data_IF_817594870772
#
_entry.id   IF_817594870772
#
_cell.length_a   1.000
_cell.length_b   1.000
_cell.length_c   1.000
_cell.angle_alpha   90.00
_cell.angle_beta   90.00
_cell.angle_gamma   90.00
#
_symmetry.space_group_name_H-M   'P 1'
#
loop_
_entity.id
_entity.type
_entity.pdbx_description
1 polymer ?
#
# COMPACT_ATOMS: atom_id res chain seq x y z
N UNK A 1 -24.87 -16.68 9.63
CA UNK A 1 -25.22 -15.44 8.54
C UNK A 1 -24.90 -14.70 9.00
N UNK A 2 -23.43 -14.11 8.59
CA UNK A 2 -22.85 -13.24 8.46
C UNK A 2 -21.72 -13.30 7.31
N UNK A 3 -22.20 -12.76 5.96
CA UNK A 3 -21.39 -12.47 4.85
C UNK A 3 -22.02 -12.20 3.97
N UNK A 4 -22.88 -11.43 3.54
CA UNK A 4 -23.86 -11.09 1.91
C UNK A 4 -24.25 -9.44 1.98
N UNK A 5 -23.26 -7.67 2.08
CA UNK A 5 -23.80 -7.12 1.55
C UNK A 5 -22.23 -6.13 1.38
N UNK A 6 -21.35 -6.34 1.55
CA UNK A 6 -19.83 -5.25 1.76
C UNK A 6 -19.39 -4.68 0.10
N UNK A 7 -20.02 -5.10 -0.55
CA UNK A 7 -18.96 -4.86 -1.83
C UNK A 7 -20.11 -4.32 -2.72
N UNK A 8 -20.44 -3.29 -2.51
CA UNK A 8 -21.66 -2.27 -3.72
C UNK A 8 -20.55 -1.69 -4.74
N UNK A 9 -21.23 -1.08 -5.80
CA UNK A 9 -20.95 -0.37 -7.06
C UNK A 9 -20.05 0.94 -6.75
N UNK A 10 -20.57 1.58 -5.56
CA UNK A 10 -20.19 2.87 -5.00
C UNK A 10 -18.46 2.23 -4.46
N UNK A 11 -18.14 1.06 -3.74
CA UNK A 11 -16.98 0.98 -3.19
C UNK A 11 -15.97 0.64 -3.99
N UNK A 12 -16.47 -0.23 -4.85
CA UNK A 12 -15.45 -0.39 -6.01
C UNK A 12 -14.98 0.81 -7.05
N UNK A 13 -15.85 1.56 -7.06
CA UNK A 13 -15.90 2.77 -8.26
C UNK A 13 -14.99 4.32 -7.42
N UNK A 14 -15.08 4.46 -6.30
CA UNK A 14 -14.33 5.06 -5.38
C UNK A 14 -12.84 4.68 -5.28
N UNK A 15 -12.36 3.56 -4.54
CA UNK A 15 -11.84 3.03 -4.04
C UNK A 15 -10.64 2.56 -5.47
N UNK A 16 -11.28 1.94 -6.21
CA UNK A 16 -10.50 2.00 -7.55
C UNK A 16 -9.75 2.63 -7.93
N UNK A 17 -10.48 4.12 -7.82
CA UNK A 17 -10.17 5.56 -8.76
C UNK A 17 -9.13 5.70 -7.83
N UNK A 18 -8.89 5.77 -6.60
CA UNK A 18 -8.22 6.79 -5.72
C UNK A 18 -6.67 5.64 -5.81
N UNK A 19 -7.27 4.12 -5.68
CA UNK A 19 -5.87 2.83 -5.78
C UNK A 19 -5.38 3.82 -7.31
N UNK A 20 -6.23 3.29 -8.30
CA UNK A 20 -5.58 3.71 -9.60
C UNK A 20 -4.29 5.31 -9.74
N UNK A 21 -5.18 6.64 -9.30
CA UNK A 21 -4.26 7.37 -9.08
C UNK A 21 -3.23 7.61 -8.42
N UNK A 22 -3.22 6.99 -7.35
CA UNK A 22 -1.92 6.65 -6.17
C UNK A 22 -0.88 5.89 -7.17
N UNK A 23 -1.54 4.81 -7.57
CA UNK A 23 -0.73 3.96 -8.56
C UNK A 23 0.25 4.26 -9.64
N UNK A 24 -0.40 5.74 -10.56
CA UNK A 24 -0.10 5.74 -11.49
C UNK A 24 1.27 7.03 -10.91
N UNK A 25 0.99 7.48 -9.66
CA UNK A 25 2.24 8.21 -9.02
C UNK A 25 3.76 7.32 -8.99
N UNK A 26 3.23 6.73 -7.70
CA UNK A 26 3.78 5.92 -7.24
C UNK A 26 4.93 4.97 -7.99
N UNK A 27 4.32 4.25 -8.89
CA UNK A 27 5.00 3.29 -9.92
C UNK A 27 5.55 4.09 -10.98
N UNK A 28 5.32 5.55 -11.49
CA UNK A 28 6.45 6.06 -12.48
C UNK A 28 7.10 7.15 -11.55
N UNK A 29 7.31 7.33 -10.39
CA UNK A 29 8.11 7.65 -9.62
C UNK A 29 9.14 5.99 -9.19
N UNK A 30 8.73 5.68 -8.65
CA UNK A 30 9.65 4.12 -8.34
C UNK A 30 10.59 3.98 -10.07
N UNK A 31 9.52 3.27 -10.84
CA UNK A 31 10.73 3.31 -12.23
C UNK A 31 11.35 4.39 -12.29
N UNK A 32 11.42 5.36 -12.30
CA UNK A 32 12.04 7.05 -12.23
C UNK A 32 13.27 6.49 -11.37
N UNK A 33 13.17 6.15 -10.71
CA UNK A 33 14.42 6.27 -9.22
C UNK A 33 15.01 4.90 -9.21
N UNK A 34 14.52 3.31 -9.56
CA UNK A 34 15.32 2.44 -10.19
C UNK A 34 16.50 2.83 -11.01
N UNK A 35 15.71 3.70 -12.15
CA UNK A 35 16.68 4.28 -13.19
C UNK A 35 16.71 3.26 -14.25
N UNK A 36 17.82 3.16 -15.00
CA UNK A 36 17.94 2.24 -16.51
C UNK A 36 18.89 0.64 -16.37
N UNK A 37 19.20 1.00 -14.52
CA UNK A 37 19.80 -0.30 -14.55
C UNK A 37 19.06 -1.70 -14.37
N UNK A 38 17.64 -1.72 -13.91
CA UNK A 38 16.84 -2.15 -13.50
C UNK A 38 15.65 -2.28 -14.76
N UNK A 39 15.45 -3.26 -15.10
CA UNK A 39 14.30 -3.02 -16.27
C UNK A 39 13.08 -3.35 -15.38
N UNK A 40 11.61 -3.05 -15.76
CA UNK A 40 10.80 -3.63 -15.00
C UNK A 40 9.35 -3.62 -16.17
N UNK A 41 9.50 -4.61 -16.32
CA UNK A 41 8.44 -5.10 -17.60
C UNK A 41 7.22 -5.99 -17.34
N UNK A 42 7.88 -6.29 -16.14
CA UNK A 42 6.74 -7.74 -15.44
C UNK A 42 6.63 -7.27 -13.60
N UNK A 43 5.15 -7.06 -13.68
CA UNK A 43 4.76 -7.32 -12.15
C UNK A 43 3.65 -8.22 -11.87
N UNK A 44 3.72 -8.42 -10.91
CA UNK A 44 2.42 -9.36 -10.15
C UNK A 44 2.02 -8.80 -8.53
N UNK A 45 0.76 -8.68 -8.85
CA UNK A 45 -0.07 -7.96 -7.35
C UNK A 45 -0.53 -8.66 -6.68
N UNK A 46 -0.28 -8.93 -5.35
CA UNK A 46 -0.69 -9.70 -4.42
C UNK A 46 -1.74 -8.63 -3.57
N UNK A 47 -3.26 -9.22 -3.99
CA UNK A 47 -4.50 -8.58 -3.46
C UNK A 47 -5.09 -7.28 -4.14
N UNK A 48 -5.03 -7.82 -5.71
CA UNK A 48 -5.12 -6.78 -6.56
C UNK A 48 -6.86 -5.98 -6.84
N UNK A 49 -7.52 -6.77 -6.07
CA UNK A 49 -9.18 -6.34 -6.25
C UNK A 49 -8.88 -6.38 -7.62
N UNK A 50 -9.77 -5.66 -8.39
CA UNK A 50 -9.92 -5.19 -9.91
C UNK A 50 -9.07 -4.68 -10.71
N UNK A 51 -7.64 -4.99 -9.93
CA UNK A 51 -6.56 -4.88 -10.93
C UNK A 51 -6.34 -3.00 -11.29
N UNK A 52 -6.46 -2.38 -10.69
CA UNK A 52 -6.72 -0.79 -10.59
C UNK A 52 -4.83 -0.70 -10.52
N UNK A 53 -4.21 -1.23 -9.73
CA UNK A 53 -2.86 -1.00 -9.35
C UNK A 53 -1.72 -1.25 -10.79
N UNK A 54 -2.71 -2.72 -11.36
CA UNK A 54 -1.81 -2.93 -12.40
C UNK A 54 -2.10 -2.94 -14.07
N UNK A 55 -3.68 -1.76 -14.01
CA UNK A 55 -4.13 -0.72 -14.72
C UNK A 55 -3.13 0.20 -15.13
N UNK A 56 -3.31 0.70 -13.98
CA UNK A 56 -1.57 1.90 -13.95
C UNK A 56 -0.58 1.55 -14.26
N UNK A 57 -0.07 0.32 -13.81
CA UNK A 57 1.18 -0.04 -14.50
C UNK A 57 1.19 -0.49 -15.84
N UNK A 58 -0.07 -0.42 -16.28
CA UNK A 58 0.23 -0.75 -17.72
C UNK A 58 0.61 0.56 -18.47
N UNK A 59 -0.13 1.92 -18.24
CA UNK A 59 0.17 3.17 -18.44
C UNK A 59 1.61 3.80 -18.36
N UNK A 60 1.85 3.43 -17.41
CA UNK A 60 3.64 3.51 -16.76
C UNK A 60 4.82 2.81 -17.61
N UNK A 61 4.01 1.69 -18.18
CA UNK A 61 5.28 1.16 -19.47
C UNK A 61 5.26 -0.66 -18.66
N UNK A 62 4.93 -1.03 -17.88
CA UNK A 62 4.80 -2.50 -17.86
C UNK A 62 4.27 -3.54 -18.69
N UNK A 63 4.86 -4.00 -19.10
CA UNK A 63 4.31 -5.00 -20.32
C UNK A 63 3.85 -6.11 -19.84
N UNK A 64 4.02 -7.01 -19.03
CA UNK A 64 3.40 -8.23 -18.28
C UNK A 64 2.26 -7.60 -16.86
N UNK A 65 1.69 -7.89 -17.02
CA UNK A 65 0.82 -7.57 -15.69
C UNK A 65 0.19 -9.17 -15.24
N UNK A 66 0.22 -9.44 -13.89
CA UNK A 66 -0.51 -10.67 -13.29
C UNK A 66 -0.97 -10.24 -12.03
N UNK A 67 -2.23 -9.91 -11.80
CA UNK A 67 -3.35 -10.19 -10.73
C UNK A 67 -3.30 -11.15 -10.14
N UNK A 68 -3.39 -11.47 -8.82
CA UNK A 68 -4.06 -12.50 -7.97
C UNK A 68 -4.59 -12.06 -6.55
N UNK A 69 -6.05 -12.42 -6.54
CA UNK A 69 -6.68 -12.20 -5.35
C UNK A 69 -7.79 -13.54 -5.23
N UNK A 70 -9.23 -13.35 -4.43
CA UNK A 70 -9.92 -14.03 -4.22
C UNK A 70 -11.14 -14.69 -5.58
N UNK A 71 -11.92 -15.91 -5.30
CA UNK A 71 -12.58 -15.77 -6.59
C UNK A 71 -13.92 -14.80 -6.52
N UNK A 72 -13.99 -14.43 -5.19
CA UNK A 72 -14.95 -13.40 -5.07
C UNK A 72 -14.85 -11.83 -6.04
N UNK A 73 -13.96 -11.44 -6.21
CA UNK A 73 -13.37 -10.54 -7.58
C UNK A 73 -14.48 -10.55 -8.73
N UNK A 74 -15.38 -9.77 -8.86
CA UNK A 74 -16.29 -9.65 -10.22
C UNK A 74 -15.81 -9.52 -11.59
N UNK A 75 -15.72 -10.55 -12.28
CA UNK A 75 -14.57 -10.47 -13.14
C UNK A 75 -14.87 -9.49 -14.46
N UNK A 76 -16.03 -8.90 -14.48
CA UNK A 76 -16.65 -8.15 -15.27
C UNK A 76 -16.50 -6.74 -14.52
N UNK A 77 -15.56 -6.35 -13.89
CA UNK A 77 -15.56 -5.14 -13.49
C UNK A 77 -13.72 -5.10 -13.25
N UNK A 78 -13.33 -6.03 -13.78
CA UNK A 78 -11.25 -6.00 -13.72
C UNK A 78 -11.32 -4.49 -14.90
N UNK A 79 -10.30 -4.46 -14.19
CA UNK A 79 -9.41 -3.36 -15.17
C UNK A 79 -8.11 -3.46 -15.83
N UNK A 80 -8.14 -4.86 -15.54
CA UNK A 80 -7.19 -5.70 -16.58
C UNK A 80 -7.77 -6.64 -17.44
N UNK A 81 -7.44 -7.05 -18.18
CA UNK A 81 -7.87 -8.45 -19.29
C UNK A 81 -7.46 -10.16 -18.17
N UNK A 82 -8.68 -10.48 -18.31
CA UNK A 82 -9.47 -11.75 -17.48
C UNK A 82 -7.91 -12.66 -17.42
N UNK A 83 -6.72 -13.27 -18.53
CA UNK A 83 -6.17 -13.79 -18.46
C UNK A 83 -5.43 -13.03 -17.49
N UNK A 84 -4.93 -11.97 -16.88
CA UNK A 84 -3.66 -11.40 -16.16
C UNK A 84 -4.39 -11.50 -15.15
N UNK A 85 -5.34 -12.25 -14.31
CA UNK A 85 -6.20 -12.36 -13.52
C UNK A 85 -5.98 -13.72 -13.30
N UNK A 86 -5.91 -13.81 -11.92
CA UNK A 86 -5.45 -15.36 -11.31
C UNK A 86 -6.36 -15.64 -9.69
N UNK A 87 -7.73 -15.97 -9.85
CA UNK A 87 -7.78 -16.46 -8.52
C UNK A 87 -7.49 -17.51 -7.88
N UNK A 88 -7.13 -16.77 -6.30
CA UNK A 88 -6.12 -17.64 -5.65
C UNK A 88 -6.92 -16.98 -3.87
N UNK A 89 -6.58 -17.80 -2.99
CA UNK A 89 -7.16 -17.48 -2.05
C UNK A 89 -5.73 -17.37 -1.17
N UNK A 90 -5.61 -16.03 -0.43
CA UNK A 90 -4.50 -15.50 -0.21
C UNK A 90 -4.30 -16.14 1.26
N UNK A 91 -5.02 -16.28 1.85
CA UNK A 91 -5.05 -17.05 3.21
C UNK A 91 -4.57 -18.13 3.22
N UNK A 92 -4.06 -19.05 2.46
CA UNK A 92 -3.56 -20.37 1.94
C UNK A 92 -2.02 -20.37 1.22
N UNK A 93 -1.39 -19.31 1.27
CA UNK A 93 0.28 -19.25 0.54
C UNK A 93 0.37 -20.13 -0.33
N UNK A 94 0.50 -21.83 0.67
CA UNK A 94 0.40 -22.37 -0.18
C UNK A 94 -0.03 -23.00 -1.23
N UNK A 95 -1.13 -22.70 -1.47
CA UNK A 95 -1.87 -23.13 -2.62
C UNK A 95 -2.28 -22.38 -3.99
N UNK A 96 -1.64 -20.80 -3.11
CA UNK A 96 -1.21 -19.71 -4.40
C UNK A 96 -0.89 -20.18 -5.61
N UNK A 97 -0.97 -20.09 -6.89
CA UNK A 97 -0.89 -20.61 -8.60
C UNK A 97 -0.62 -19.20 -9.21
N UNK A 98 0.81 -19.43 -9.29
CA UNK A 98 1.19 -18.10 -10.48
C UNK A 98 2.14 -18.79 -11.56
N UNK A 99 2.55 -17.56 -12.54
CA UNK A 99 3.58 -18.22 -13.56
C UNK A 99 4.97 -18.55 -12.78
N UNK A 100 5.63 -19.39 -13.64
CA UNK A 100 6.71 -20.33 -12.92
C UNK A 100 8.02 -19.39 -12.83
N UNK A 101 7.96 -17.95 -13.77
CA UNK A 101 9.11 -17.58 -13.67
C UNK A 101 8.76 -15.80 -12.83
N UNK A 102 10.34 -15.27 -12.01
CA UNK A 102 9.98 -14.47 -11.58
C UNK A 102 9.39 -13.38 -12.34
N UNK A 103 9.18 -11.74 -11.35
CA UNK A 103 8.40 -10.90 -11.87
C UNK A 103 9.45 -9.75 -11.65
N UNK A 104 9.84 -9.07 -12.52
CA UNK A 104 10.84 -7.64 -12.08
C UNK A 104 9.98 -7.12 -10.90
N UNK A 105 9.31 -6.53 -10.60
CA UNK A 105 8.29 -6.67 -9.39
C UNK A 105 7.29 -7.36 -9.27
N UNK A 106 7.03 -7.80 -7.68
CA UNK A 106 6.36 -8.24 -6.80
C UNK A 106 5.52 -7.09 -6.09
N UNK A 107 4.24 -7.05 -6.17
CA UNK A 107 3.43 -5.96 -4.98
C UNK A 107 2.29 -6.50 -4.20
N UNK A 108 2.49 -5.90 -2.99
CA UNK A 108 1.17 -6.21 -2.22
C UNK A 108 0.54 -4.83 -1.27
N UNK A 109 -0.13 -4.70 -1.16
CA UNK A 109 -0.24 -2.81 -0.35
C UNK A 109 -1.71 -3.24 -0.36
N UNK A 110 -1.80 -2.72 1.13
CA UNK A 110 -3.08 -2.68 1.85
C UNK A 110 -3.59 -4.65 1.75
N UNK A 111 -3.01 -5.41 1.95
CA UNK A 111 -3.57 -6.46 2.00
C UNK A 111 -3.13 -7.32 2.90
N UNK A 112 -2.18 -7.87 3.36
CA UNK A 112 -1.29 -8.59 4.63
C UNK A 112 -2.02 -8.37 5.73
N UNK A 113 -3.11 -7.16 6.04
CA UNK A 113 -3.62 -6.86 7.63
C UNK A 113 -4.96 -7.61 7.11
N UNK A 114 -5.80 -7.94 6.25
CA UNK A 114 -6.32 -8.50 5.93
C UNK A 114 -6.24 -10.35 5.84
N UNK A 115 -5.05 -10.75 6.17
CA UNK A 115 -4.68 -11.95 6.34
C UNK A 115 -4.22 -11.86 7.94
N UNK A 116 -4.98 -13.61 8.21
CA UNK A 116 -4.35 -13.90 9.93
C UNK A 116 -2.76 -14.16 10.07
N UNK A 117 -2.88 -13.47 11.16
CA UNK A 117 -1.32 -13.63 11.64
C UNK A 117 -0.32 -15.19 11.48
N UNK A 118 -1.21 -15.65 11.61
CA UNK A 118 -0.79 -17.20 11.40
C UNK A 118 -0.13 -17.70 10.06
N UNK A 119 -1.01 -17.14 9.42
CA UNK A 119 0.05 -17.09 7.57
C UNK A 119 0.89 -16.11 7.10
N UNK A 120 0.92 -14.82 7.98
CA UNK A 120 1.82 -13.60 7.49
C UNK A 120 3.42 -14.31 7.29
N UNK A 121 3.71 -15.16 7.90
CA UNK A 121 5.72 -15.48 7.60
C UNK A 121 5.33 -16.27 5.70
N UNK A 122 4.09 -17.56 5.61
CA UNK A 122 4.03 -18.07 4.50
C UNK A 122 3.28 -17.12 3.06
N UNK A 123 3.10 -16.08 3.54
CA UNK A 123 2.38 -14.76 2.79
C UNK A 123 3.90 -14.04 2.33
N UNK A 124 4.38 -13.65 3.19
CA UNK A 124 5.93 -13.02 2.97
C UNK A 124 6.74 -14.07 2.35
N UNK A 125 6.53 -15.36 2.72
CA UNK A 125 7.46 -16.19 1.91
C UNK A 125 7.01 -16.32 0.30
N UNK A 126 6.05 -16.28 0.01
CA UNK A 126 5.40 -16.09 -1.58
C UNK A 126 5.22 -15.23 -2.29
N UNK A 127 5.33 -14.22 -1.68
CA UNK A 127 5.94 -12.35 -2.37
C UNK A 127 7.18 -12.86 -2.69
N UNK A 128 8.12 -13.11 -1.93
CA UNK A 128 9.51 -13.14 -1.95
C UNK A 128 9.96 -13.87 -2.72
N UNK A 129 9.86 -15.07 -3.02
CA UNK A 129 9.76 -15.93 -4.00
C UNK A 129 9.51 -15.65 -5.62
N UNK A 130 8.78 -14.85 -6.05
CA UNK A 130 8.37 -13.74 -6.97
C UNK A 130 9.33 -13.05 -7.58
N UNK A 131 10.04 -12.50 -6.99
CA UNK A 131 10.74 -11.11 -7.18
C UNK A 131 11.77 -11.00 -6.33
N UNK A 132 13.04 -10.12 -6.60
CA UNK A 132 14.17 -9.76 -5.83
C UNK A 132 13.70 -7.98 -5.31
N UNK A 133 12.62 -7.50 -6.02
CA UNK A 133 12.58 -6.45 -5.76
C UNK A 133 10.97 -6.70 -5.13
N UNK A 134 10.13 -6.28 -3.82
CA UNK A 134 9.10 -6.50 -3.17
C UNK A 134 8.43 -5.19 -3.40
N UNK A 135 7.01 -4.20 -3.45
CA UNK A 135 6.56 -3.26 -3.19
C UNK A 135 5.47 -3.57 -2.08
N UNK A 136 5.68 -3.29 -1.07
CA UNK A 136 4.75 -3.59 0.53
C UNK A 136 4.28 -2.74 1.26
N UNK A 137 3.28 -2.80 1.19
CA UNK A 137 2.72 -1.93 2.63
C UNK A 137 1.30 -3.23 2.98
N UNK A 138 0.88 -2.31 4.28
CA UNK A 138 0.43 -3.01 5.09
C UNK A 138 -0.74 -2.17 6.22
N UNK A 139 -1.45 -2.19 6.71
CA UNK A 139 -2.15 -1.20 8.01
C UNK A 139 -1.42 -1.18 9.22
N UNK A 140 -1.04 -0.37 9.36
CA UNK A 140 -0.33 -0.07 10.89
C UNK A 140 -1.36 -0.15 11.99
N UNK A 141 -1.33 -0.83 13.53
CA UNK A 141 -2.07 -0.64 14.97
C UNK A 141 -2.74 0.36 14.28
N UNK A 142 -4.10 0.28 14.70
CA UNK A 142 -5.08 1.69 15.08
C UNK A 142 -5.54 2.10 13.41
N UNK A 143 -4.86 1.92 12.88
CA UNK A 143 -5.03 2.01 10.95
C UNK A 143 -6.54 2.53 10.60
N UNK A 144 -7.22 0.83 11.71
CA UNK A 144 -8.66 0.88 10.77
C UNK A 144 -8.82 0.78 9.45
N UNK A 145 -10.27 0.28 9.07
CA UNK A 145 -10.74 -0.57 7.47
C UNK A 145 -11.45 -1.32 7.93
N UNK A 146 -12.20 -2.17 6.62
CA UNK A 146 -13.23 -2.91 6.72
C UNK A 146 -12.33 -4.36 6.59
N UNK A 147 -12.71 -5.35 8.03
CA UNK A 147 -12.28 -6.92 7.67
C UNK A 147 -10.45 -6.72 7.88
N UNK A 148 -10.11 -5.55 8.74
CA UNK A 148 -8.24 -5.82 9.43
C UNK A 148 -8.59 -6.54 10.52
N UNK A 149 -7.68 -7.75 10.28
CA UNK A 149 -7.27 -9.05 11.68
C UNK A 149 -6.14 -8.49 11.93
N UNK A 150 -4.83 -8.32 11.13
CA UNK A 150 -3.77 -8.08 11.29
C UNK A 150 -2.97 -6.98 11.53
N UNK A 151 -3.52 -6.06 11.74
CA UNK A 151 -2.47 -4.83 11.48
C UNK A 151 -1.23 -4.48 12.20
N UNK A 152 -0.21 -4.34 11.80
CA UNK A 152 0.95 -4.33 12.61
C UNK A 152 2.11 -3.17 11.98
N UNK A 153 2.90 -3.20 12.98
CA UNK A 153 4.13 -2.19 12.40
C UNK A 153 4.91 -2.63 11.52
N UNK A 154 5.42 -1.88 10.63
CA UNK A 154 6.48 -1.82 9.19
C UNK A 154 7.36 -2.28 10.25
N UNK A 155 7.99 -2.57 11.45
CA UNK A 155 9.23 -3.24 11.82
C UNK A 155 8.77 -4.82 11.88
N UNK A 156 7.62 -5.66 11.92
CA UNK A 156 7.09 -6.91 12.22
C UNK A 156 7.34 -7.15 10.51
N UNK A 157 6.81 -6.62 9.76
CA UNK A 157 6.85 -7.32 7.91
C UNK A 157 8.10 -6.97 7.82
N UNK A 158 9.02 -6.08 8.22
CA UNK A 158 10.25 -5.79 7.62
C UNK A 158 11.20 -7.05 8.68
N UNK A 159 10.91 -7.89 9.44
CA UNK A 159 11.25 -8.71 10.43
C UNK A 159 11.24 -10.00 9.27
N UNK A 160 10.15 -10.34 9.45
CA UNK A 160 9.30 -11.23 8.13
C UNK A 160 10.12 -11.33 6.58
N UNK A 161 10.58 -10.11 6.07
CA UNK A 161 11.03 -10.25 5.04
C UNK A 161 12.51 -10.12 5.12
N UNK A 162 13.34 -9.61 6.04
CA UNK A 162 14.61 -10.01 6.72
C UNK A 162 15.02 -11.54 6.95
N UNK A 163 13.51 -12.47 7.12
CA UNK A 163 14.28 -14.27 7.17
C UNK A 163 14.41 -14.41 6.04
N UNK A 164 13.85 -13.77 4.62
CA UNK A 164 13.80 -14.17 3.11
C UNK A 164 14.99 -13.37 3.18
N UNK A 165 15.88 -13.14 3.76
CA UNK A 165 17.11 -12.25 2.85
C UNK A 165 16.96 -10.91 2.11
N UNK A 166 15.77 -9.79 2.45
CA UNK A 166 15.63 -8.69 2.20
C UNK A 166 15.87 -7.99 2.88
N UNK A 167 16.03 -6.89 2.79
CA UNK A 167 16.38 -5.30 3.39
C UNK A 167 15.28 -4.39 3.01
N UNK A 168 14.53 -3.36 4.19
CA UNK A 168 13.99 -2.18 3.81
C UNK A 168 14.90 -1.03 2.95
N UNK A 169 13.75 -0.61 1.95
CA UNK A 169 14.64 0.48 1.50
C UNK A 169 13.58 1.86 1.01
N UNK A 170 13.49 2.68 1.40
CA UNK A 170 12.86 4.01 1.48
C UNK A 170 13.19 4.81 0.16
N UNK A 171 12.49 5.20 -1.19
CA UNK A 171 12.58 5.79 -2.22
C UNK A 171 11.12 6.55 -2.44
N UNK A 172 10.04 6.34 -1.98
CA UNK A 172 9.14 6.55 -1.91
C UNK A 172 8.68 7.71 -0.99
N UNK A 173 8.35 7.55 0.45
CA UNK A 173 7.40 7.88 1.04
C UNK A 173 7.87 9.46 1.03
N UNK A 174 8.96 9.70 1.20
CA UNK A 174 9.23 11.70 1.24
C UNK A 174 9.29 12.24 0.33
N UNK A 175 8.88 11.62 -1.16
CA UNK A 175 8.34 12.66 -2.16
C UNK A 175 6.86 12.49 -2.56
N UNK A 176 6.13 11.75 -2.01
CA UNK A 176 5.11 11.49 -2.52
C UNK A 176 4.15 12.16 -0.95
N UNK A 177 4.63 12.17 0.14
CA UNK A 177 4.12 12.70 1.39
C UNK A 177 3.41 14.06 1.39
N UNK A 178 3.60 14.93 0.74
CA UNK A 178 2.77 15.89 0.17
C UNK A 178 2.05 16.03 -1.24
N UNK A 179 2.05 14.84 -1.85
CA UNK A 179 1.16 14.68 -3.19
C UNK A 179 -0.23 14.52 -2.84
N UNK A 180 -1.06 15.43 -3.30
CA UNK A 180 -2.64 15.47 -3.10
C UNK A 180 -3.27 14.20 -3.89
N UNK A 181 -2.51 13.34 -5.18
CA UNK A 181 -2.94 12.61 -5.73
C UNK A 181 -3.31 11.10 -5.11
N UNK A 182 -1.84 11.05 -4.08
CA UNK A 182 -2.29 9.91 -3.65
C UNK A 182 -2.69 9.41 -1.93
N UNK A 183 -2.95 8.56 -2.01
CA UNK A 183 -3.86 8.33 -0.47
C UNK A 183 -3.36 8.54 0.35
N UNK A 184 -3.28 8.52 1.55
CA UNK A 184 -2.65 8.68 3.03
C UNK A 184 -1.64 7.39 3.51
N UNK A 185 -2.53 6.47 3.41
CA UNK A 185 -2.05 5.19 3.84
C UNK A 185 -0.94 4.35 3.02
N UNK A 186 -0.90 4.69 1.55
CA UNK A 186 0.02 4.42 1.03
C UNK A 186 1.30 5.53 1.08
N UNK A 187 1.43 6.48 1.69
CA UNK A 187 2.17 7.58 1.88
C UNK A 187 2.99 7.35 3.12
N UNK A 188 2.73 6.44 3.74
CA UNK A 188 3.15 6.17 5.39
C UNK A 188 3.86 4.81 5.51
N UNK A 189 3.12 3.81 4.71
CA UNK A 189 2.87 2.55 4.30
C UNK A 189 3.73 1.75 3.48
N UNK A 190 4.22 2.94 2.25
CA UNK A 190 4.60 1.95 1.05
C UNK A 190 6.31 1.66 1.11
N UNK A 191 6.73 0.40 1.36
CA UNK A 191 8.34 0.07 1.39
C UNK A 191 8.59 -0.69 0.94
N UNK A 192 9.92 -0.28 0.47
CA UNK A 192 10.90 -1.15 -0.88
C UNK A 192 11.27 -2.71 -0.17
N UNK A 193 11.52 -4.00 -0.11
CA UNK A 193 12.35 -5.07 0.26
C UNK A 193 12.60 -5.48 -1.25
N UNK A 194 14.41 -5.54 -0.89
CA UNK A 194 15.01 -5.48 -1.62
C UNK A 194 16.14 -7.13 -1.66
N UNK A 195 16.46 -7.65 -2.48
CA UNK A 195 17.29 -8.81 -1.92
C UNK A 195 18.98 -7.54 -2.23
N UNK A 196 19.48 -8.92 -1.35
CA UNK A 196 21.53 -7.64 -1.48
C UNK A 196 21.87 -7.66 -2.94
N UNK A 197 21.09 -8.77 -3.86
CA UNK A 197 22.06 -8.21 -4.94
C UNK A 197 20.97 -7.45 -5.67
N UNK A 198 19.46 -7.16 -5.64
CA UNK A 198 19.19 -6.04 -6.30
C UNK A 198 19.21 -4.62 -5.54
N UNK A 199 19.68 -4.69 -3.91
CA UNK A 199 20.48 -3.68 -3.84
C UNK A 199 21.59 -2.91 -4.45
N UNK A 200 22.19 -3.19 -4.84
CA UNK A 200 23.48 -3.33 -5.62
C UNK A 200 23.81 -2.69 -6.98
N UNK A 201 22.47 -2.82 -7.78
CA UNK A 201 21.78 -2.28 -8.35
C UNK A 201 21.40 -1.04 -8.58
N UNK A 202 20.37 -0.49 -7.59
CA UNK A 202 19.93 0.60 -7.07
C UNK A 202 20.90 2.13 -7.21
N UNK A 203 19.98 3.32 -6.85
CA UNK A 203 21.42 4.62 -6.69
C UNK A 203 21.83 4.79 -5.52
N UNK A 204 23.77 4.57 -5.95
CA UNK A 204 24.37 5.08 -4.96
C UNK A 204 24.27 5.75 -3.33
N UNK A 205 23.08 6.66 -3.15
CA UNK A 205 22.85 6.78 -2.33
C UNK A 205 21.19 6.25 -1.67
N UNK A 206 20.79 5.10 -1.94
CA UNK A 206 19.77 5.01 -1.56
C UNK A 206 19.90 4.36 0.11
N UNK A 207 19.20 4.62 1.27
CA UNK A 207 18.97 4.37 2.40
C UNK A 207 18.37 3.05 2.71
N UNK A 208 19.43 2.20 3.04
CA UNK A 208 18.92 0.74 4.00
C UNK A 208 18.64 1.12 4.81
N UNK A 209 17.69 0.60 5.73
CA UNK A 209 17.28 0.56 7.24
C UNK A 209 16.58 1.64 7.57
N UNK A 210 15.96 2.32 6.73
CA UNK A 210 14.96 3.60 6.65
C UNK A 210 14.09 3.20 8.29
N UNK A 211 13.86 4.94 8.56
CA UNK A 211 12.68 5.00 9.64
C UNK A 211 11.50 4.08 8.80
N UNK A 212 11.35 2.89 9.43
CA UNK A 212 9.83 2.24 9.40
C UNK A 212 8.79 2.45 9.28
N UNK A 213 8.24 2.65 10.37
CA UNK A 213 7.38 2.88 10.82
C UNK A 213 6.95 4.16 10.89
N UNK A 214 6.56 5.35 10.31
CA UNK A 214 5.82 6.87 10.05
C UNK A 214 4.13 7.06 10.32
N UNK A 215 3.86 7.86 11.12
CA UNK A 215 2.33 8.11 10.97
C UNK A 215 1.96 9.58 10.46
N UNK A 216 1.33 8.80 9.51
CA UNK A 216 0.66 10.36 8.65
C UNK A 216 -0.41 11.19 9.51
N UNK A 217 -0.17 12.86 9.08
CA UNK A 217 -1.23 13.60 10.18
C UNK A 217 -2.39 13.28 9.86
N UNK A 218 -2.92 12.70 8.40
CA UNK A 218 -4.43 12.45 8.22
C UNK A 218 -4.80 10.79 8.74
N UNK A 219 -3.53 10.17 9.07
CA UNK A 219 -4.18 9.09 9.79
C UNK A 219 -4.07 9.25 11.40
N UNK A 220 -3.15 10.26 12.22
CA UNK A 220 -3.46 10.35 13.29
C UNK A 220 -4.54 11.09 13.45
N UNK A 221 -5.30 11.78 13.07
CA UNK A 221 -6.49 12.74 12.70
C UNK A 221 -7.66 11.59 12.75
N UNK A 222 -7.72 10.76 12.14
CA UNK A 222 -8.41 9.77 11.65
C UNK A 222 -9.08 8.89 12.40
N UNK A 223 -7.66 8.44 13.43
CA UNK A 223 -7.96 7.83 14.80
C UNK A 223 -8.41 8.22 15.78
N UNK A 224 -7.71 9.57 15.68
CA UNK A 224 -8.16 10.52 17.21
C UNK A 224 -9.48 10.76 17.21
N UNK A 225 -10.44 10.89 15.04
CA UNK A 225 -11.80 11.06 15.40
C UNK A 225 -12.51 9.70 15.43
N UNK A 226 -12.38 8.63 15.60
CA UNK A 226 -12.46 7.35 15.74
C UNK A 226 -12.79 7.38 17.43
N UNK A 227 -11.80 7.72 18.14
CA UNK A 227 -12.20 7.66 19.41
C UNK A 227 -13.24 8.08 19.92
N UNK A 228 -13.95 7.90 20.94
CA UNK A 228 -15.26 8.77 21.78
C UNK A 228 -14.52 9.85 22.71
N UNK A 229 -13.60 10.77 22.22
CA UNK A 229 -13.29 11.95 22.87
C UNK A 229 -13.89 13.03 21.91
N UNK A 230 -13.99 14.04 23.01
CA UNK A 230 -14.48 15.27 22.49
C UNK A 230 -13.49 16.16 21.61
N UNK A 231 -13.86 16.91 20.47
CA UNK A 231 -13.54 17.29 19.56
C UNK A 231 -13.75 19.01 19.15
N UNK A 232 -12.93 19.61 19.33
CA UNK A 232 -13.22 21.12 19.18
C UNK A 232 -13.88 21.45 17.21
N UNK A 233 -13.26 20.38 16.65
CA UNK A 233 -13.26 20.52 15.14
C UNK A 233 -13.77 19.25 14.62
N UNK A 234 -14.27 18.97 13.20
CA UNK A 234 -14.94 17.75 12.49
C UNK A 234 -13.32 17.57 11.73
N UNK A 235 -13.74 16.23 11.64
CA UNK A 235 -12.52 15.11 11.01
C UNK A 235 -11.93 15.90 9.44
N UNK A 236 -13.38 16.77 8.97
CA UNK A 236 -13.06 17.08 7.56
C UNK A 236 -12.57 18.30 7.62
N UNK A 237 -12.91 19.07 8.65
CA UNK A 237 -12.03 20.25 9.31
C UNK A 237 -10.80 20.37 9.32
N UNK A 238 -10.54 19.21 10.15
CA UNK A 238 -8.76 18.85 10.57
C UNK A 238 -8.23 18.43 9.11
N UNK A 239 -8.88 17.59 8.08
CA UNK A 239 -8.03 17.43 7.13
C UNK A 239 -7.95 18.51 6.40
N UNK A 240 -9.03 19.46 6.32
CA UNK A 240 -8.76 20.40 5.30
C UNK A 240 -7.86 21.49 5.83
N UNK A 241 -7.73 21.44 7.53
CA UNK A 241 -6.53 22.74 7.84
C UNK A 241 -5.51 22.25 7.63
N UNK A 242 -4.77 20.84 8.00
CA UNK A 242 -3.55 20.28 7.25
C UNK A 242 -3.24 20.39 5.72
N UNK A 243 -4.22 19.73 4.76
CA UNK A 243 -4.18 20.07 3.65
C UNK A 243 -3.73 21.47 2.66
N UNK A 244 -4.40 22.60 3.36
CA UNK A 244 -3.99 24.08 3.47
C UNK A 244 -2.56 24.42 3.76
N UNK A 245 -1.71 23.74 5.15
CA UNK A 245 -0.22 24.16 5.59
C UNK A 245 0.50 23.65 4.43
N UNK A 246 0.54 23.08 3.08
CA UNK A 246 1.47 22.59 2.25
C UNK A 246 1.15 24.06 1.44
N UNK A 247 -0.20 25.34 1.18
CA UNK A 247 -0.47 25.71 -0.12
C UNK A 247 0.26 27.18 0.54
N UNK A 248 0.63 28.05 -0.24
CA UNK A 248 0.97 29.30 -0.30
C UNK A 248 0.66 30.48 0.30
N UNK A 249 -1.04 30.46 0.79
CA UNK A 249 -2.45 30.68 1.38
C UNK A 249 -2.37 31.40 2.88
N UNK A 250 -1.92 32.39 3.10
CA UNK A 250 -1.78 32.70 4.72
C UNK A 250 -3.27 32.02 5.00
N UNK A 251 -3.47 30.94 6.21
CA UNK A 251 -4.04 30.26 6.94
C UNK A 251 -4.27 30.66 8.39
N UNK A 252 -5.43 30.90 9.21
CA UNK A 252 -5.64 31.44 10.36
C UNK A 252 -5.30 30.16 11.02
N UNK A 253 -4.42 30.25 11.98
CA UNK A 253 -4.16 29.21 12.83
C UNK A 253 -5.27 28.53 13.78
N UNK A 254 -5.40 27.35 13.52
CA UNK A 254 -6.33 26.88 14.57
C UNK A 254 -5.98 26.28 15.92
N UNK A 255 -6.47 26.71 17.04
CA UNK A 255 -5.88 26.36 18.33
C UNK A 255 -6.34 24.90 18.60
N UNK A 256 -5.75 23.92 19.02
CA UNK A 256 -5.72 23.00 19.65
C UNK A 256 -5.38 22.80 21.01
N UNK A 257 -6.46 21.41 22.04
CA UNK A 257 -5.58 21.12 22.99
C UNK A 257 -6.86 21.85 24.14
N UNK A 258 -6.83 23.13 23.56
CA UNK A 258 -8.56 23.63 24.69
C UNK A 258 -9.61 22.43 25.47
N UNK A 259 -9.60 21.47 24.00
CA UNK A 259 -10.35 20.73 24.78
C UNK A 259 -10.60 19.67 26.16
N UNK A 260 -9.24 19.62 26.73
CA UNK A 260 -8.52 19.16 27.58
C UNK A 260 -8.45 20.22 28.51
N UNK A 261 -8.38 21.18 28.48
CA UNK A 261 -8.54 22.71 29.40
C UNK A 261 -9.41 22.52 30.49
N UNK A 262 -9.27 21.34 31.64
CA UNK A 262 -10.20 21.78 32.91
C UNK A 262 -10.78 23.19 32.88
N UNK A 263 -12.14 23.17 32.88
CA UNK A 263 -13.00 24.19 33.35
C UNK A 263 -13.29 23.90 35.03
#
# INVERSE_FOLDING_TARGET
MVAENIYNDAFYDLQSKESYESALVILALLRRKLGEKIQLDSIIDFGCGVGSWLAAAKEVGFKHVCGTDGEYVPKDRLMIEQDEFLPNDLSVPSRVNIPGEKFDLAMSLEVAEHLPEEVASDFVAKLTSTSDIVLFSAAIPYQGGHGHVNENWLEYWAKLFRERGFVPVDMLRADIWYDSRVCWWYKQNCMLFVTRDALGLLPANTLVNPILSVIHPEQFLVSEHRNDSHKNYSLGADKWYFRQLSSEHPIKARPYGNEHAIR
#
